data_IF_611685853305
#
_entry.id   IF_611685853305
#
_cell.length_a   1.000
_cell.length_b   1.000
_cell.length_c   1.000
_cell.angle_alpha   90.00
_cell.angle_beta   90.00
_cell.angle_gamma   90.00
#
_symmetry.space_group_name_H-M   'P 1'
#
loop_
_entity.id
_entity.type
_entity.pdbx_description
1 polymer ?
#
# COMPACT_ATOMS: atom_id res chain seq x y z
N UNK A 1 5.96 38.96 -5.15
CA UNK A 1 6.90 37.74 -4.30
C UNK A 1 8.45 38.31 -4.59
N UNK A 2 9.58 37.71 -4.22
CA UNK A 2 10.78 37.91 -4.12
C UNK A 2 11.22 36.46 -4.85
N UNK A 3 12.14 37.34 -6.02
CA UNK A 3 12.38 36.20 -7.29
C UNK A 3 12.97 34.79 -6.30
N UNK A 4 13.73 34.84 -5.45
CA UNK A 4 14.25 33.80 -4.59
C UNK A 4 13.37 32.55 -4.03
N UNK A 5 12.07 33.44 -3.63
CA UNK A 5 10.98 33.02 -2.82
C UNK A 5 10.16 32.04 -3.86
N UNK A 6 9.99 32.63 -5.33
CA UNK A 6 9.23 31.97 -5.98
C UNK A 6 10.31 30.95 -6.31
N UNK A 7 11.47 30.95 -6.69
CA UNK A 7 12.05 29.67 -7.37
C UNK A 7 12.10 28.50 -6.15
N UNK A 8 12.67 29.12 -5.26
CA UNK A 8 12.66 27.79 -4.15
C UNK A 8 11.34 27.43 -3.80
N UNK A 9 9.78 28.11 -3.65
CA UNK A 9 8.71 27.22 -4.35
C UNK A 9 8.35 26.34 -4.90
N UNK A 10 9.10 26.55 -6.71
CA UNK A 10 8.71 26.19 -7.44
C UNK A 10 10.14 24.70 -7.25
N UNK A 11 10.86 24.94 -6.99
CA UNK A 11 11.80 23.67 -6.53
C UNK A 11 11.44 23.03 -5.56
N UNK A 12 10.82 23.52 -4.66
CA UNK A 12 10.31 22.37 -3.83
C UNK A 12 8.96 21.87 -4.27
N UNK A 13 8.08 22.12 -4.82
CA UNK A 13 6.98 21.48 -5.89
C UNK A 13 7.31 20.10 -6.43
N UNK A 14 7.95 20.57 -7.80
CA UNK A 14 8.82 20.02 -8.28
C UNK A 14 9.92 18.86 -7.88
N UNK A 15 10.86 18.96 -6.71
CA UNK A 15 11.14 18.00 -6.24
C UNK A 15 10.26 17.04 -5.82
N UNK A 16 9.36 17.19 -4.96
CA UNK A 16 8.72 16.21 -4.20
C UNK A 16 7.66 15.61 -5.16
N UNK A 17 6.85 16.49 -6.28
CA UNK A 17 5.93 15.25 -7.34
C UNK A 17 7.12 14.70 -8.10
N UNK A 18 8.07 15.04 -8.90
CA UNK A 18 8.71 14.20 -9.30
C UNK A 18 9.81 13.18 -8.53
N UNK A 19 9.58 13.11 -7.49
CA UNK A 19 10.01 11.91 -6.58
C UNK A 19 8.96 11.18 -6.44
N UNK A 20 7.30 10.75 -6.54
CA UNK A 20 6.39 10.21 -6.39
C UNK A 20 5.58 9.86 -7.31
N UNK A 21 5.38 8.48 -7.82
CA UNK A 21 4.59 8.43 -8.73
C UNK A 21 3.51 9.94 -9.10
N UNK A 22 3.61 9.28 -10.86
CA UNK A 22 3.92 8.33 -11.42
C UNK A 22 5.46 8.58 -12.29
N UNK A 23 6.35 9.60 -11.68
CA UNK A 23 7.33 9.62 -12.11
C UNK A 23 8.42 9.43 -11.48
N UNK A 24 8.25 9.27 -10.36
CA UNK A 24 9.69 7.70 -9.57
C UNK A 24 10.58 8.17 -9.11
N UNK A 25 11.12 9.19 -9.61
CA UNK A 25 12.63 10.29 -9.57
C UNK A 25 13.22 9.72 -8.09
N UNK A 26 13.18 9.17 -7.37
CA UNK A 26 13.21 8.70 -5.90
C UNK A 26 14.42 9.43 -4.69
N UNK A 27 15.60 9.52 -6.29
CA UNK A 27 16.84 10.43 -5.83
C UNK A 27 16.79 12.05 -5.52
N UNK A 28 15.51 12.78 -6.37
CA UNK A 28 14.96 13.65 -6.04
C UNK A 28 14.71 14.29 -4.40
N UNK A 29 13.92 13.15 -3.61
CA UNK A 29 13.78 13.41 -2.56
C UNK A 29 14.61 13.72 -1.50
N UNK A 30 16.06 13.08 -2.11
CA UNK A 30 16.97 13.73 -1.04
C UNK A 30 17.39 15.20 -1.16
N UNK A 31 16.83 15.95 -2.20
CA UNK A 31 17.20 17.52 -1.61
C UNK A 31 15.69 18.07 -2.13
N UNK A 32 14.85 17.37 -1.94
CA UNK A 32 13.41 17.81 -2.29
C UNK A 32 12.84 19.06 -0.93
N UNK A 33 12.91 18.45 0.66
CA UNK A 33 12.71 19.86 1.16
C UNK A 33 13.79 20.52 1.44
N UNK A 34 15.02 20.52 1.21
CA UNK A 34 15.63 21.56 1.25
C UNK A 34 15.25 22.93 0.29
N UNK A 35 14.85 23.69 -0.18
CA UNK A 35 13.93 24.23 -0.63
C UNK A 35 13.01 25.35 0.50
N UNK A 36 12.31 24.01 0.60
CA UNK A 36 11.26 24.04 1.71
C UNK A 36 11.99 24.99 3.13
N UNK A 37 12.90 24.10 3.81
CA UNK A 37 13.48 24.68 4.73
C UNK A 37 14.22 26.01 4.92
N UNK A 38 14.65 26.24 3.16
CA UNK A 38 15.10 27.43 3.15
C UNK A 38 14.20 28.59 3.29
N UNK A 39 13.21 28.32 3.01
CA UNK A 39 11.76 29.25 2.35
C UNK A 39 11.42 29.58 4.15
N UNK A 40 11.40 28.50 5.37
CA UNK A 40 11.33 28.77 6.62
C UNK A 40 12.36 29.58 6.81
N UNK A 41 13.51 28.91 7.14
CA UNK A 41 14.42 30.11 7.44
C UNK A 41 14.81 31.37 7.26
N UNK A 42 13.83 31.55 5.92
CA UNK A 42 13.34 33.22 5.64
C UNK A 42 12.62 33.85 5.70
N UNK A 43 12.06 33.24 6.71
CA UNK A 43 11.14 33.84 8.01
C UNK A 43 9.53 33.79 7.11
N UNK A 44 9.19 32.91 5.78
CA UNK A 44 7.82 33.12 5.36
C UNK A 44 7.01 33.00 6.11
N UNK A 45 5.48 33.64 5.89
CA UNK A 45 4.27 33.60 7.06
C UNK A 45 3.60 32.30 7.14
N UNK A 46 3.03 32.03 7.70
CA UNK A 46 2.39 30.68 7.94
C UNK A 46 1.10 30.28 6.93
N UNK A 47 0.71 31.64 6.45
CA UNK A 47 -0.26 31.62 5.26
C UNK A 47 0.54 31.36 4.07
N UNK A 48 1.43 32.18 3.65
CA UNK A 48 2.16 31.46 2.58
C UNK A 48 2.89 29.76 2.18
N UNK A 49 3.30 29.13 3.57
CA UNK A 49 3.31 27.79 4.26
C UNK A 49 2.12 27.21 3.67
N UNK A 50 0.93 27.48 4.58
CA UNK A 50 -0.24 27.04 3.86
C UNK A 50 -0.67 26.55 2.19
N UNK A 51 -0.42 27.87 1.27
CA UNK A 51 -0.66 28.05 0.58
C UNK A 51 0.34 27.35 -0.33
N UNK A 52 1.33 26.83 -0.25
CA UNK A 52 2.37 26.28 -0.90
C UNK A 52 2.10 24.62 -0.81
N UNK A 53 1.62 24.59 0.55
CA UNK A 53 1.39 23.02 1.12
C UNK A 53 -0.17 22.53 0.52
N UNK A 54 -0.99 23.30 0.03
CA UNK A 54 -2.18 22.97 -0.20
C UNK A 54 -2.16 23.04 -1.96
N UNK A 55 -1.38 23.58 -2.51
CA UNK A 55 -0.98 23.73 -4.10
C UNK A 55 0.13 22.20 -4.46
N UNK A 56 0.95 21.78 -3.45
CA UNK A 56 1.75 20.91 -3.67
C UNK A 56 0.64 19.45 -3.44
N UNK A 57 -0.55 19.35 -2.23
CA UNK A 57 -1.72 18.58 -2.14
C UNK A 57 -2.58 17.87 -3.21
N UNK A 58 -3.16 18.99 -3.75
CA UNK A 58 -4.07 19.66 -5.19
C UNK A 58 -3.07 19.03 -6.14
N UNK A 59 -1.68 19.59 -6.29
CA UNK A 59 -0.92 18.35 -7.51
C UNK A 59 -1.08 16.88 -6.96
N UNK A 60 -0.30 16.28 -6.04
CA UNK A 60 -0.05 15.26 -5.57
C UNK A 60 -1.13 14.59 -5.40
N UNK A 61 -2.75 14.92 -4.88
CA UNK A 61 -3.48 13.96 -4.78
C UNK A 61 -4.33 14.09 -6.51
N UNK A 62 -4.35 14.71 -7.27
CA UNK A 62 -4.69 14.97 -8.63
C UNK A 62 -5.30 13.54 -9.10
N UNK A 63 -4.40 12.86 -8.76
CA UNK A 63 -5.39 11.43 -9.50
C UNK A 63 -6.50 10.77 -8.61
N UNK A 64 -6.47 11.23 -7.62
CA UNK A 64 -7.95 11.13 -6.83
C UNK A 64 -9.43 12.04 -7.44
N UNK A 65 -9.17 12.73 -8.71
CA UNK A 65 -10.33 13.12 -9.27
C UNK A 65 -10.94 12.58 -10.17
N UNK A 66 -9.85 11.51 -10.49
CA UNK A 66 -11.23 10.04 -11.58
C UNK A 66 -12.01 9.60 -10.53
N UNK A 67 -11.78 9.13 -9.26
CA UNK A 67 -12.46 8.80 -8.22
C UNK A 67 -13.34 9.53 -7.48
N UNK A 68 -13.20 11.03 -6.94
CA UNK A 68 -14.20 11.92 -6.62
C UNK A 68 -13.53 13.09 -6.23
N UNK A 69 -14.30 14.06 -7.28
CA UNK A 69 -13.62 15.36 -7.13
C UNK A 69 -13.35 16.24 -5.72
N UNK A 70 -14.85 16.03 -4.82
CA UNK A 70 -14.63 16.88 -3.65
C UNK A 70 -14.20 15.86 -2.23
N UNK A 71 -13.83 14.30 -2.55
CA UNK A 71 -12.25 13.88 -1.90
C UNK A 71 -11.02 14.30 -1.87
N UNK A 72 -11.07 14.58 -3.29
CA UNK A 72 -9.59 15.33 -3.57
C UNK A 72 -9.29 16.82 -3.05
N UNK A 73 -10.29 17.30 -3.00
CA UNK A 73 -10.45 18.88 -2.47
C UNK A 73 -10.44 18.72 -0.97
N UNK A 74 -10.95 18.04 0.02
CA UNK A 74 -11.25 17.93 1.26
C UNK A 74 -10.05 16.68 1.38
N UNK A 75 -9.47 15.82 0.83
CA UNK A 75 -7.94 15.50 1.78
C UNK A 75 -6.74 16.22 1.63
N UNK A 76 -6.86 17.20 0.66
CA UNK A 76 -6.00 18.52 -0.18
C UNK A 76 -5.95 19.38 0.93
N UNK A 77 -6.97 20.10 1.73
CA UNK A 77 -7.36 20.44 2.62
C UNK A 77 -7.02 19.84 4.01
N UNK A 78 -7.06 18.93 4.09
CA UNK A 78 -6.86 18.26 5.65
C UNK A 78 -5.29 18.02 5.71
N UNK A 79 -4.75 17.57 4.81
CA UNK A 79 -3.23 17.52 4.74
C UNK A 79 -2.76 19.10 4.79
N UNK A 80 -2.96 19.74 4.15
CA UNK A 80 -2.61 21.28 4.34
C UNK A 80 -3.12 21.96 5.52
N UNK A 81 -3.65 22.12 6.62
CA UNK A 81 -4.44 21.96 7.32
C UNK A 81 -3.34 21.49 8.60
N UNK A 82 -3.14 19.85 8.28
CA UNK A 82 -2.68 19.23 9.10
C UNK A 82 -1.29 19.36 9.23
N UNK A 83 -0.69 20.01 8.59
CA UNK A 83 0.85 20.12 8.26
C UNK A 83 1.39 21.27 8.89
N UNK A 84 0.53 22.31 9.07
CA UNK A 84 0.72 23.64 10.30
C UNK A 84 1.43 23.55 11.48
N UNK A 85 1.09 22.40 11.95
CA UNK A 85 1.93 22.38 13.46
C UNK A 85 3.36 22.11 13.29
N UNK A 86 3.69 21.09 11.99
CA UNK A 86 5.23 20.77 11.45
C UNK A 86 5.53 21.80 11.29
N UNK A 87 4.92 22.56 10.72
CA UNK A 87 5.73 24.06 10.24
C UNK A 87 6.20 25.06 11.42
N UNK A 88 5.41 25.18 11.97
CA UNK A 88 6.04 25.49 13.43
C UNK A 88 6.96 25.08 14.23
N UNK A 89 7.14 23.81 14.26
CA UNK A 89 8.27 22.91 14.63
C UNK A 89 9.47 22.89 14.13
N UNK A 90 9.36 22.81 12.77
CA UNK A 90 10.34 23.07 11.74
C UNK A 90 11.32 24.72 11.64
N UNK A 91 10.24 25.56 12.14
CA UNK A 91 10.96 26.85 11.91
C UNK A 91 11.50 27.31 13.47
N UNK A 92 10.90 26.14 14.41
CA UNK A 92 11.80 26.64 16.03
C UNK A 92 12.35 25.58 15.42
N UNK A 93 12.95 24.93 15.49
CA UNK A 93 14.37 23.30 15.42
C UNK A 93 15.07 24.03 14.58
N UNK A 94 14.86 24.55 13.15
CA UNK A 94 15.80 25.62 11.83
C UNK A 94 16.74 26.12 13.15
N UNK A 95 16.22 27.08 13.69
CA UNK A 95 16.41 27.93 14.90
C UNK A 95 17.33 27.81 15.51
N UNK A 96 16.93 27.05 16.18
CA UNK A 96 17.73 26.35 16.97
C UNK A 96 18.46 25.34 16.71
N UNK A 97 18.97 25.24 15.32
CA UNK A 97 19.75 24.39 14.81
C UNK A 97 19.92 23.09 15.18
N UNK A 98 18.71 22.72 15.93
CA UNK A 98 18.70 21.50 16.20
C UNK A 98 18.22 20.41 15.08
N UNK A 99 19.45 19.81 14.20
CA UNK A 99 18.29 19.17 12.51
C UNK A 99 18.43 18.10 13.03
N UNK A 100 19.05 16.87 14.14
CA UNK A 100 18.81 15.53 13.97
C UNK A 100 17.40 15.67 14.60
N UNK A 101 17.16 16.19 15.31
CA UNK A 101 15.85 16.26 16.12
C UNK A 101 14.82 16.27 15.21
N UNK A 102 14.91 18.00 14.29
CA UNK A 102 13.89 18.20 13.20
C UNK A 102 14.16 16.41 12.67
N UNK A 103 14.78 15.84 12.29
CA UNK A 103 14.49 14.78 10.96
C UNK A 103 13.66 13.31 11.98
N UNK A 104 13.64 13.59 13.28
CA UNK A 104 12.80 12.47 14.11
C UNK A 104 11.60 13.09 14.04
N UNK A 105 11.31 14.37 14.12
CA UNK A 105 9.88 15.03 14.16
C UNK A 105 9.62 14.74 13.34
N UNK A 106 9.93 15.04 11.95
CA UNK A 106 9.13 14.95 10.52
C UNK A 106 9.08 13.06 10.53
N UNK A 107 9.55 12.61 11.04
CA UNK A 107 9.49 11.20 10.61
C UNK A 107 8.26 10.93 12.03
N UNK A 108 8.23 10.93 13.29
CA UNK A 108 7.07 10.75 13.85
C UNK A 108 5.59 11.79 13.60
N UNK A 109 5.73 13.17 12.41
CA UNK A 109 5.10 13.74 12.07
C UNK A 109 4.16 12.47 10.61
N UNK A 110 4.86 11.47 10.01
CA UNK A 110 4.46 10.59 9.05
C UNK A 110 3.87 9.55 10.09
N UNK A 111 4.81 9.51 10.91
CA UNK A 111 3.91 8.08 11.61
C UNK A 111 2.82 8.44 11.99
N UNK A 112 2.43 9.48 12.89
CA UNK A 112 1.15 9.90 13.21
C UNK A 112 -0.20 9.68 12.87
N UNK A 113 0.29 10.06 11.11
CA UNK A 113 -0.93 10.08 10.39
C UNK A 113 -1.09 8.21 10.10
N UNK A 114 -0.56 7.59 10.33
CA UNK A 114 -0.84 6.02 9.69
C UNK A 114 -0.94 5.24 11.23
N UNK A 115 -0.75 5.79 12.53
CA UNK A 115 -0.91 5.10 13.56
C UNK A 115 -2.89 5.20 14.21
N UNK A 116 -3.59 5.88 13.13
CA UNK A 116 -4.86 5.71 13.99
C UNK A 116 -5.72 4.96 12.85
N UNK A 117 -7.09 4.56 13.19
CA UNK A 117 -7.71 3.67 12.11
C UNK A 117 -7.85 4.47 10.70
N UNK A 118 -7.79 5.72 11.09
CA UNK A 118 -7.80 6.58 9.87
C UNK A 118 -6.87 6.55 8.93
N UNK A 119 -6.02 5.55 8.60
CA UNK A 119 -4.82 5.46 8.06
C UNK A 119 -4.75 5.86 6.96
N UNK A 120 -3.43 7.29 6.76
CA UNK A 120 -3.25 7.98 5.56
C UNK A 120 -1.80 7.87 5.67
N UNK A 121 -1.61 6.67 4.46
CA UNK A 121 -0.38 6.65 4.28
C UNK A 121 0.48 7.30 3.33
N UNK A 122 -0.38 8.07 2.62
CA UNK A 122 -0.16 8.82 1.74
C UNK A 122 0.98 10.32 2.20
N UNK A 123 2.02 10.11 0.75
CA UNK A 123 3.16 11.67 1.15
C UNK A 123 4.03 11.38 2.61
N UNK A 124 4.69 9.69 2.68
CA UNK A 124 5.04 9.03 3.88
C UNK A 124 6.62 8.87 2.12
N UNK A 125 7.34 9.94 2.90
CA UNK A 125 8.94 9.93 1.62
C UNK A 125 9.62 9.01 1.25
N UNK A 126 9.68 7.99 2.53
CA UNK A 126 10.55 6.88 2.59
C UNK A 126 9.92 5.99 1.52
N UNK A 127 8.48 6.10 0.53
CA UNK A 127 8.70 5.41 -0.22
C UNK A 127 9.03 5.79 -1.80
N UNK A 128 9.35 7.12 -1.37
CA UNK A 128 10.15 7.38 -2.73
C UNK A 128 11.00 6.27 -3.46
N UNK A 129 11.98 6.16 -2.22
CA UNK A 129 12.90 4.86 -1.94
C UNK A 129 12.93 3.38 -2.90
N UNK A 130 11.88 3.53 -3.55
CA UNK A 130 11.54 1.84 -3.67
C UNK A 130 12.39 1.48 -4.52
N UNK A 131 12.80 1.90 -5.46
CA UNK A 131 13.79 1.74 -6.51
C UNK A 131 14.98 1.78 -6.27
N UNK A 132 15.42 2.86 -5.07
CA UNK A 132 16.81 3.46 -4.54
C UNK A 132 17.09 1.79 -3.57
N UNK A 133 17.72 1.06 -4.37
CA UNK A 133 17.78 -0.62 -3.77
C UNK A 133 18.79 -0.43 -2.35
N UNK A 134 20.12 0.18 -2.11
CA UNK A 134 20.74 0.15 -0.98
C UNK A 134 19.79 1.17 0.28
N UNK A 135 19.35 1.98 -0.15
CA UNK A 135 18.34 2.59 1.01
C UNK A 135 17.21 2.18 1.41
N UNK A 136 16.41 1.12 0.28
CA UNK A 136 15.27 0.70 0.25
C UNK A 136 15.58 -0.73 1.93
N UNK A 137 16.80 -1.22 1.72
CA UNK A 137 17.31 -1.95 2.89
C UNK A 137 17.03 -1.95 4.01
N UNK A 138 16.72 -0.73 3.86
CA UNK A 138 16.90 0.03 5.30
C UNK A 138 15.23 -0.29 6.01
N UNK A 139 14.50 -0.33 5.27
CA UNK A 139 13.42 -0.99 5.78
C UNK A 139 13.42 -2.15 6.49
N UNK A 140 14.05 -3.45 6.32
CA UNK A 140 14.24 -3.90 7.13
C UNK A 140 14.77 -3.72 8.42
N UNK A 141 15.46 -2.65 8.93
CA UNK A 141 15.66 -2.64 9.85
C UNK A 141 14.45 -1.53 11.00
N UNK A 142 13.87 -0.52 10.16
CA UNK A 142 13.03 0.19 11.26
C UNK A 142 11.97 0.64 9.43
N UNK A 143 11.24 -0.28 9.02
CA UNK A 143 10.38 0.28 8.41
C UNK A 143 10.71 1.45 7.19
N UNK A 144 9.54 1.57 6.91
CA UNK A 144 9.62 2.88 5.77
C UNK A 144 10.15 4.11 6.80
N UNK A 145 9.44 4.06 7.88
CA UNK A 145 10.08 5.24 8.97
C UNK A 145 12.08 5.35 9.12
N UNK A 146 12.69 3.84 9.01
CA UNK A 146 13.79 4.51 9.23
C UNK A 146 14.32 4.71 7.48
N UNK A 147 14.09 4.84 6.58
CA UNK A 147 13.87 5.04 5.34
C UNK A 147 13.52 6.58 5.13
N UNK A 148 12.17 6.97 5.34
CA UNK A 148 12.13 8.48 5.68
C UNK A 148 13.19 9.51 6.06
N UNK A 149 13.73 8.62 7.76
CA UNK A 149 14.74 9.14 8.75
C UNK A 149 15.67 9.76 7.60
N UNK A 150 16.23 8.55 6.95
CA UNK A 150 17.49 8.70 5.86
C UNK A 150 17.20 9.75 4.63
N UNK A 151 16.14 9.82 4.24
CA UNK A 151 15.71 10.35 3.64
C UNK A 151 15.74 12.43 3.91
N UNK A 152 15.07 12.34 5.60
CA UNK A 152 15.11 14.23 5.74
C UNK A 152 16.34 14.55 6.39
N UNK A 153 17.11 13.10 6.23
CA UNK A 153 18.43 13.63 7.17
C UNK A 153 19.67 13.99 5.55
N UNK A 154 19.38 13.47 4.47
CA UNK A 154 19.80 13.70 3.42
C UNK A 154 19.73 15.37 3.00
N UNK A 155 18.66 15.97 3.30
CA UNK A 155 17.88 17.17 3.11
C UNK A 155 18.79 18.14 4.19
N UNK A 156 18.98 17.75 5.60
CA UNK A 156 19.48 18.16 6.63
C UNK A 156 21.12 18.45 6.60
N UNK A 157 21.18 17.33 5.63
CA UNK A 157 22.61 17.12 5.41
C UNK A 157 23.15 18.39 4.37
N UNK A 158 22.99 18.84 3.04
CA UNK A 158 22.90 19.48 2.42
C UNK A 158 22.54 20.98 3.04
N UNK A 159 21.60 20.59 3.14
CA UNK A 159 21.17 22.66 4.39
C UNK A 159 22.59 22.78 5.34
N UNK A 160 22.65 21.76 5.68
CA UNK A 160 23.99 22.41 7.20
C UNK A 160 25.32 22.34 6.03
N UNK A 161 25.46 21.70 5.03
CA UNK A 161 26.65 22.30 4.31
C UNK A 161 26.75 23.72 3.58
N UNK A 162 25.39 23.70 3.46
CA UNK A 162 25.30 25.26 2.87
C UNK A 162 25.76 26.36 3.39
N UNK A 163 24.96 26.07 4.94
CA UNK A 163 25.33 27.26 5.77
C UNK A 163 26.76 26.65 6.92
N UNK A 164 27.48 26.37 6.19
CA UNK A 164 28.68 26.02 6.53
C UNK A 164 28.99 25.51 7.89
N UNK A 165 28.09 24.43 8.00
CA UNK A 165 28.38 23.62 9.90
C UNK A 165 29.10 22.89 9.72
N UNK A 166 29.30 22.55 11.32
CA UNK A 166 30.81 21.12 11.56
C UNK A 166 30.17 19.88 11.69
N UNK A 167 28.49 20.09 11.76
CA UNK A 167 27.69 18.76 12.21
C UNK A 167 27.81 18.27 10.68
N UNK A 168 28.18 18.55 9.58
CA UNK A 168 28.51 17.76 8.30
C UNK A 168 28.87 16.38 8.52
N UNK A 169 29.78 16.11 9.34
CA UNK A 169 30.47 15.05 9.45
C UNK A 169 29.83 13.91 9.95
N UNK A 170 29.51 14.45 11.05
CA UNK A 170 28.32 13.30 12.15
C UNK A 170 27.22 13.18 11.33
N UNK A 171 26.37 13.92 9.66
CA UNK A 171 25.57 13.12 9.52
C UNK A 171 25.71 12.34 7.77
N UNK A 172 27.02 12.55 7.63
CA UNK A 172 27.37 12.01 6.49
C UNK A 172 28.14 10.58 7.24
N UNK A 173 28.43 10.23 8.62
CA UNK A 173 28.64 9.12 9.71
C UNK A 173 27.25 8.22 9.75
N UNK A 174 26.56 8.84 10.22
CA UNK A 174 25.21 8.69 10.33
C UNK A 174 24.64 7.80 8.70
N UNK A 175 24.69 8.47 7.54
CA UNK A 175 24.30 8.24 6.38
C UNK A 175 25.07 6.89 6.12
N UNK A 176 26.43 7.06 6.08
CA UNK A 176 27.09 5.66 5.43
C UNK A 176 27.05 4.35 6.93
N UNK A 177 27.10 4.93 7.17
CA UNK A 177 26.06 3.18 8.86
C UNK A 177 25.27 3.17 8.84
N UNK A 178 24.33 3.16 8.35
CA UNK A 178 22.71 2.96 8.01
C UNK A 178 23.03 2.20 6.29
N UNK A 179 23.71 2.51 5.65
CA UNK A 179 23.97 2.16 4.27
C UNK A 179 24.57 0.54 4.07
N UNK A 180 25.53 0.82 5.04
CA UNK A 180 26.65 -0.39 5.77
C UNK A 180 25.92 -1.63 6.40
N UNK A 181 25.22 -1.19 7.88
CA UNK A 181 24.07 -2.09 8.28
C UNK A 181 22.93 -2.39 7.24
N UNK A 182 22.69 -2.05 6.37
CA UNK A 182 21.77 -2.14 5.33
C UNK A 182 22.26 -3.27 4.10
N UNK A 183 23.78 -3.18 3.88
CA UNK A 183 24.06 -3.98 3.02
C UNK A 183 24.65 -5.48 3.65
N UNK A 184 24.71 -5.51 5.00
CA UNK A 184 25.04 -6.64 5.32
C UNK A 184 24.16 -7.74 6.35
N UNK A 185 22.98 -7.29 5.93
CA UNK A 185 21.83 -7.96 6.20
C UNK A 185 21.94 -9.07 5.29
N UNK A 186 22.10 -10.42 5.71
CA UNK A 186 21.58 -11.44 5.54
C UNK A 186 20.55 -12.13 5.66
N UNK A 187 19.69 -13.29 4.14
CA UNK A 187 18.61 -13.46 4.25
C UNK A 187 18.68 -14.72 4.18
N UNK A 188 17.97 -15.61 5.21
CA UNK A 188 17.89 -16.88 5.30
C UNK A 188 17.66 -17.74 3.55
N UNK A 189 18.47 -18.36 3.11
CA UNK A 189 17.96 -19.63 1.69
C UNK A 189 16.34 -20.30 2.05
N UNK A 190 15.72 -20.06 1.62
CA UNK A 190 14.45 -21.07 1.81
C UNK A 190 14.84 -22.19 1.10
N UNK A 191 14.08 -23.09 1.69
CA UNK A 191 14.22 -24.72 1.63
C UNK A 191 13.54 -25.12 0.41
N UNK A 192 12.44 -24.52 0.18
CA UNK A 192 11.15 -25.41 -0.76
C UNK A 192 10.56 -24.11 -1.06
N UNK A 193 9.64 -24.98 -2.63
CA UNK A 193 9.50 -23.48 -3.59
C UNK A 193 7.94 -24.50 -3.58
N UNK A 194 6.77 -23.12 -3.88
CA UNK A 194 5.59 -24.05 -3.92
C UNK A 194 5.11 -22.79 -5.30
N UNK A 195 4.40 -23.97 -6.66
CA UNK A 195 4.31 -23.60 -7.90
C UNK A 195 3.08 -22.88 -8.05
N UNK A 196 2.96 -20.96 -8.36
CA UNK A 196 1.50 -20.11 -8.11
C UNK A 196 1.27 -20.23 -9.45
N UNK A 197 -0.34 -19.70 -9.25
CA UNK A 197 -0.56 -19.16 -10.16
C UNK A 197 -1.37 -17.76 -10.24
N UNK A 198 -0.89 -16.58 -10.55
CA UNK A 198 -1.82 -15.33 -10.20
C UNK A 198 -2.72 -14.78 -11.44
N UNK A 199 -3.75 -14.48 -11.02
CA UNK A 199 -4.91 -14.19 -12.52
C UNK A 199 -5.37 -13.15 -12.40
N UNK A 200 -5.24 -12.33 -13.45
CA UNK A 200 -5.68 -10.80 -13.52
C UNK A 200 -6.35 -11.27 -14.66
N UNK A 201 -7.82 -10.82 -14.66
CA UNK A 201 -8.86 -10.77 -15.72
C UNK A 201 -9.12 -9.41 -15.95
N UNK A 202 -8.45 -8.21 -15.47
CA UNK A 202 -9.11 -7.07 -15.84
C UNK A 202 -10.55 -6.90 -16.22
N UNK A 203 -11.76 -7.57 -15.87
CA UNK A 203 -12.71 -7.46 -15.51
C UNK A 203 -14.00 -6.87 -14.54
N UNK A 204 -14.05 -5.82 -14.63
CA UNK A 204 -14.29 -5.16 -13.39
C UNK A 204 -15.60 -5.42 -13.37
N UNK A 205 -16.51 -5.70 -12.05
CA UNK A 205 -17.70 -5.94 -11.39
C UNK A 205 -18.83 -4.68 -12.04
N UNK A 206 -18.15 -3.46 -12.23
CA UNK A 206 -19.64 -2.65 -12.76
C UNK A 206 -19.41 -2.52 -13.57
N UNK A 207 -18.61 -3.56 -14.42
CA UNK A 207 -18.73 -3.59 -16.64
C UNK A 207 -19.54 -4.59 -16.88
N UNK A 208 -19.16 -6.08 -15.72
CA UNK A 208 -19.47 -7.09 -15.94
C UNK A 208 -21.59 -7.64 -16.01
N UNK A 209 -21.96 -6.41 -14.96
CA UNK A 209 -23.39 -6.29 -14.65
C UNK A 209 -23.62 -7.11 -13.67
N UNK A 210 -25.15 -8.52 -14.05
CA UNK A 210 -25.46 -9.41 -13.84
C UNK A 210 -24.91 -10.91 -14.75
N UNK A 211 -23.64 -10.36 -16.03
CA UNK A 211 -23.46 -11.32 -16.47
C UNK A 211 -21.97 -12.13 -15.31
N UNK A 212 -22.89 -13.25 -14.97
CA UNK A 212 -22.16 -14.12 -14.24
C UNK A 212 -21.28 -14.83 -14.75
N UNK A 213 -22.10 -15.07 -16.29
CA UNK A 213 -21.05 -16.42 -17.55
C UNK A 213 -20.21 -15.35 -17.91
N UNK A 214 -20.05 -14.38 -18.46
CA UNK A 214 -18.74 -13.89 -18.79
C UNK A 214 -17.69 -13.93 -17.57
N UNK A 215 -17.91 -13.58 -16.52
CA UNK A 215 -17.24 -13.27 -15.31
C UNK A 215 -16.10 -15.34 -15.33
N UNK A 216 -17.51 -16.42 -15.34
CA UNK A 216 -16.74 -17.99 -14.43
C UNK A 216 -16.12 -17.96 -16.23
N UNK A 217 -16.45 -17.43 -17.49
CA UNK A 217 -15.51 -18.01 -18.65
C UNK A 217 -14.78 -17.65 -18.98
N UNK A 218 -14.21 -16.08 -18.34
CA UNK A 218 -12.66 -15.75 -18.35
C UNK A 218 -11.96 -15.92 -16.83
N UNK A 219 -12.21 -16.10 -16.23
CA UNK A 219 -11.90 -17.33 -15.13
C UNK A 219 -11.06 -18.03 -15.04
N UNK A 220 -12.21 -19.03 -15.85
CA UNK A 220 -11.92 -20.23 -16.67
C UNK A 220 -10.64 -20.25 -17.63
N UNK A 221 -10.79 -19.77 -18.22
CA UNK A 221 -9.99 -19.70 -19.42
C UNK A 221 -8.42 -19.36 -18.97
N UNK A 222 -8.53 -18.59 -17.94
CA UNK A 222 -7.23 -17.60 -17.70
C UNK A 222 -6.65 -18.85 -17.09
N UNK A 223 -7.34 -19.76 -15.71
CA UNK A 223 -6.83 -20.87 -15.03
C UNK A 223 -6.12 -22.00 -15.94
N UNK A 224 -7.13 -22.42 -16.94
CA UNK A 224 -7.01 -23.20 -18.11
C UNK A 224 -5.46 -23.18 -18.49
N UNK A 225 -5.16 -21.69 -19.15
CA UNK A 225 -4.21 -21.28 -19.42
C UNK A 225 -2.72 -21.16 -18.64
N UNK A 226 -3.05 -21.00 -17.43
CA UNK A 226 -1.93 -21.25 -16.46
C UNK A 226 -1.76 -22.55 -16.31
N UNK A 227 -2.80 -23.53 -16.36
CA UNK A 227 -2.76 -24.71 -15.78
C UNK A 227 -1.64 -26.13 -16.62
N UNK A 228 -0.91 -25.23 -18.00
CA UNK A 228 0.12 -25.90 -18.79
C UNK A 228 1.34 -25.78 -17.57
N UNK A 229 1.26 -25.12 -16.97
CA UNK A 229 2.74 -24.79 -16.25
C UNK A 229 2.59 -25.55 -15.16
N UNK A 230 1.48 -26.27 -14.72
CA UNK A 230 0.87 -27.76 -13.16
C UNK A 230 1.14 -26.62 -12.26
N UNK A 231 0.51 -25.48 -11.93
CA UNK A 231 0.90 -24.98 -10.49
C UNK A 231 0.13 -25.21 -9.31
N UNK A 232 0.61 -25.54 -8.37
CA UNK A 232 -0.22 -26.08 -6.75
C UNK A 232 -1.28 -25.24 -6.45
N UNK A 233 -1.23 -24.17 -6.83
CA UNK A 233 -1.74 -22.93 -6.21
C UNK A 233 -2.40 -21.97 -6.52
N UNK A 234 -3.36 -21.47 -7.16
CA UNK A 234 -4.07 -20.60 -7.76
C UNK A 234 -4.41 -19.45 -6.62
N UNK A 235 -4.64 -17.88 -7.46
CA UNK A 235 -4.60 -16.82 -6.53
C UNK A 235 -5.30 -15.83 -7.12
N UNK A 236 -6.89 -15.89 -6.91
CA UNK A 236 -7.55 -14.45 -7.43
C UNK A 236 -7.47 -13.25 -6.94
N UNK A 237 -7.89 -12.30 -7.22
CA UNK A 237 -7.84 -11.07 -6.57
C UNK A 237 -9.27 -10.60 -5.39
N UNK A 238 -9.38 -9.66 -4.80
CA UNK A 238 -10.11 -9.02 -3.96
C UNK A 238 -11.34 -8.92 -4.53
N UNK A 239 -12.47 -9.38 -3.97
CA UNK A 239 -13.71 -9.93 -4.23
C UNK A 239 -14.31 -9.78 -5.70
N UNK A 240 -13.25 -11.27 -5.76
CA UNK A 240 -13.61 -12.05 -7.30
C UNK A 240 -14.92 -12.76 -7.31
N UNK A 241 -15.40 -12.48 -6.97
CA UNK A 241 -16.86 -12.81 -7.33
C UNK A 241 -17.79 -12.45 -6.62
N UNK A 242 -19.19 -11.78 -7.56
CA UNK A 242 -20.25 -10.87 -7.44
C UNK A 242 -21.00 -11.79 -6.36
N UNK A 243 -21.03 -12.89 -5.82
CA UNK A 243 -22.11 -13.58 -4.51
C UNK A 243 -21.11 -14.07 -4.06
N UNK A 244 -21.37 -13.87 -2.78
CA UNK A 244 -20.91 -14.80 -1.42
C UNK A 244 -20.44 -16.29 -2.01
N UNK A 245 -19.57 -17.01 -1.67
CA UNK A 245 -19.44 -18.34 -1.85
C UNK A 245 -20.24 -19.28 -0.85
N UNK A 246 -20.54 -18.86 0.47
CA UNK A 246 -21.39 -19.17 1.66
C UNK A 246 -23.25 -19.56 1.02
N UNK A 247 -23.16 -18.13 0.29
CA UNK A 247 -24.70 -18.43 0.20
C UNK A 247 -25.39 -18.54 -1.24
N UNK A 248 -24.48 -18.23 -1.82
CA UNK A 248 -24.51 -18.76 -3.50
C UNK A 248 -23.81 -20.28 -3.69
N UNK A 249 -25.01 -21.30 -4.02
CA UNK A 249 -24.65 -22.49 -3.71
C UNK A 249 -24.17 -22.79 -5.28
N UNK A 250 -24.67 -22.13 -6.46
CA UNK A 250 -23.80 -21.98 -7.75
C UNK A 250 -22.67 -21.85 -7.85
N UNK A 251 -22.20 -20.89 -7.43
CA UNK A 251 -21.16 -20.31 -7.85
C UNK A 251 -20.13 -21.42 -6.78
N UNK A 252 -20.58 -21.80 -5.60
CA UNK A 252 -20.12 -22.83 -5.37
C UNK A 252 -19.31 -23.93 -6.09
N UNK A 253 -20.69 -24.51 -6.52
CA UNK A 253 -20.39 -25.62 -7.38
C UNK A 253 -19.57 -25.33 -8.33
N UNK A 254 -19.50 -24.01 -8.85
CA UNK A 254 -18.93 -24.09 -10.66
C UNK A 254 -17.09 -23.93 -10.11
N UNK A 255 -17.08 -23.04 -9.03
CA UNK A 255 -15.30 -23.20 -8.31
C UNK A 255 -15.31 -24.21 -8.05
N UNK A 256 -15.61 -25.36 -7.63
CA UNK A 256 -15.28 -27.03 -7.07
C UNK A 256 -15.27 -27.08 -8.44
N UNK A 257 -16.15 -27.35 -9.31
CA UNK A 257 -15.44 -27.68 -10.64
C UNK A 257 -14.68 -27.46 -11.54
N UNK A 258 -14.27 -26.33 -10.91
CA UNK A 258 -13.01 -25.56 -11.76
C UNK A 258 -11.84 -26.34 -10.86
N UNK A 259 -11.87 -26.64 -9.70
CA UNK A 259 -10.86 -26.93 -9.46
C UNK A 259 -10.55 -28.31 -8.89
N UNK A 260 -11.84 -29.07 -9.29
CA UNK A 260 -11.46 -30.46 -9.76
C UNK A 260 -10.19 -30.50 -10.69
N UNK A 261 -10.91 -29.96 -12.05
CA UNK A 261 -10.04 -29.90 -12.89
C UNK A 261 -8.88 -29.69 -12.97
N UNK A 262 -8.61 -28.42 -12.28
CA UNK A 262 -6.92 -27.82 -11.94
C UNK A 262 -6.55 -29.05 -11.46
N UNK A 263 -6.85 -29.74 -10.45
CA UNK A 263 -6.59 -30.54 -9.10
C UNK A 263 -5.44 -29.99 -8.84
N UNK A 264 -5.66 -28.62 -8.18
CA UNK A 264 -5.14 -27.56 -7.27
C UNK A 264 -6.21 -26.90 -6.25
N UNK A 265 -5.67 -25.94 -4.86
CA UNK A 265 -6.42 -25.20 -4.70
C UNK A 265 -6.17 -24.01 -4.62
N UNK A 266 -7.08 -22.91 -4.35
CA UNK A 266 -7.25 -21.48 -4.60
C UNK A 266 -6.96 -20.57 -3.42
N UNK A 267 -6.52 -19.48 -3.66
CA UNK A 267 -6.51 -18.48 -2.71
C UNK A 267 -7.33 -17.21 -3.12
N UNK A 268 -8.39 -16.63 -2.40
CA UNK A 268 -9.17 -15.72 -3.42
C UNK A 268 -9.86 -14.81 -2.62
N UNK A 269 -10.11 -13.58 -2.72
CA UNK A 269 -11.14 -12.23 -2.28
C UNK A 269 -12.39 -12.70 -2.55
N UNK A 270 -12.75 -12.74 -1.61
CA UNK A 270 -14.90 -12.55 -1.32
C UNK A 270 -15.60 -11.65 -0.99
N UNK A 271 -16.54 -11.65 -0.68
CA UNK A 271 -17.67 -11.11 0.36
C UNK A 271 -17.96 -12.29 1.06
N UNK A 272 -18.19 -12.26 2.51
CA UNK A 272 -18.44 -13.35 3.56
C UNK A 272 -19.56 -12.78 3.97
N UNK A 273 -21.04 -13.22 3.73
CA UNK A 273 -22.15 -12.46 3.99
C UNK A 273 -22.86 -13.44 5.04
N UNK A 274 -22.86 -13.52 6.38
CA UNK A 274 -23.44 -14.28 7.74
C UNK A 274 -25.19 -13.74 7.51
N UNK A 275 -26.16 -14.29 7.15
CA UNK A 275 -27.22 -13.59 7.61
C UNK A 275 -27.80 -14.24 8.45
N UNK A 276 -28.08 -13.74 9.70
CA UNK A 276 -28.09 -13.62 11.11
C UNK A 276 -29.24 -13.08 11.00
N UNK A 277 -30.69 -13.65 11.12
CA UNK A 277 -32.18 -13.29 10.74
C UNK A 277 -32.30 -11.68 10.05
N UNK A 278 -33.93 -11.01 10.39
CA UNK A 278 -34.29 -10.32 9.41
C UNK A 278 -33.73 -8.80 10.06
N UNK A 279 -32.92 -8.50 10.00
CA UNK A 279 -31.94 -7.16 10.45
C UNK A 279 -30.73 -6.91 10.69
N UNK A 280 -29.69 -7.74 10.36
CA UNK A 280 -28.46 -7.34 10.46
C UNK A 280 -27.28 -8.13 9.55
N UNK A 281 -27.39 -8.05 8.20
CA UNK A 281 -25.99 -8.45 7.12
C UNK A 281 -24.96 -8.53 7.73
N UNK A 282 -24.60 -9.11 8.64
CA UNK A 282 -22.80 -9.36 8.92
C UNK A 282 -21.87 -9.83 7.42
N UNK A 283 -21.61 -8.63 7.13
CA UNK A 283 -20.64 -8.62 5.64
C UNK A 283 -19.39 -8.43 6.07
N UNK A 284 -18.34 -9.36 5.50
CA UNK A 284 -16.79 -8.81 5.59
C UNK A 284 -16.35 -9.41 4.27
N UNK A 285 -15.21 -8.41 3.88
CA UNK A 285 -14.43 -8.72 3.08
C UNK A 285 -13.78 -9.58 3.69
N UNK A 286 -13.46 -10.87 3.02
CA UNK A 286 -12.28 -11.76 3.59
C UNK A 286 -11.81 -12.33 1.94
N UNK A 287 -10.57 -12.94 2.61
CA UNK A 287 -10.06 -14.15 1.71
C UNK A 287 -10.01 -14.97 2.10
N UNK A 288 -10.21 -16.51 1.32
CA UNK A 288 -10.25 -17.24 1.54
C UNK A 288 -8.99 -18.87 1.10
N UNK A 289 -9.03 -19.36 1.75
CA UNK A 289 -7.97 -20.80 1.32
C UNK A 289 -9.17 -21.70 0.92
N UNK A 290 -9.31 -22.25 -0.48
CA UNK A 290 -10.30 -23.37 -0.52
C UNK A 290 -9.55 -24.33 -1.11
N UNK A 291 -9.33 -25.64 -0.60
CA UNK A 291 -8.40 -26.92 -1.43
C UNK A 291 -9.12 -27.46 -2.31
N UNK A 292 -8.51 -28.29 -3.57
CA UNK A 292 -8.92 -29.00 -4.84
C UNK A 292 -10.15 -29.72 -4.57
N UNK A 293 -10.88 -29.79 -3.36
CA UNK A 293 -12.01 -30.58 -3.41
C UNK A 293 -13.01 -29.70 -3.58
N UNK A 294 -12.84 -27.81 -3.24
CA UNK A 294 -13.45 -27.25 -2.46
C UNK A 294 -14.69 -26.86 -1.42
N UNK A 295 -13.27 -27.06 -0.58
CA UNK A 295 -13.65 -27.03 0.89
C UNK A 295 -12.95 -25.85 1.34
N UNK A 296 -13.74 -24.81 2.34
CA UNK A 296 -12.66 -23.75 2.45
C UNK A 296 -12.08 -24.58 3.78
N UNK A 297 -10.69 -24.21 3.79
CA UNK A 297 -9.71 -24.28 4.71
C UNK A 297 -9.31 -23.43 5.78
N UNK A 298 -9.63 -22.40 5.39
CA UNK A 298 -8.90 -21.14 6.00
C UNK A 298 -10.10 -19.88 5.63
N UNK A 299 -9.55 -18.93 6.39
CA UNK A 299 -10.41 -17.36 6.19
C UNK A 299 -9.96 -16.77 6.74
N UNK A 300 -9.41 -15.42 6.32
CA UNK A 300 -8.94 -14.24 7.20
C UNK A 300 -10.22 -13.29 6.43
N UNK A 301 -10.99 -12.52 7.86
CA UNK A 301 -11.79 -11.26 7.66
C UNK A 301 -10.77 -10.02 7.64
N UNK A 302 -10.99 -9.33 6.52
CA UNK A 302 -10.02 -7.51 6.43
C UNK A 302 -10.34 -6.69 7.46
N UNK A 303 -9.49 -6.63 8.66
CA UNK A 303 -9.15 -5.29 9.80
C UNK A 303 -8.82 -4.06 9.42
N UNK A 304 -8.53 -3.55 8.40
CA UNK A 304 -7.86 -2.46 8.14
C UNK A 304 -9.07 -2.02 6.82
N UNK A 305 -10.03 -1.49 7.34
CA UNK A 305 -11.20 -1.01 6.37
C UNK A 305 -10.61 0.44 5.41
N UNK A 306 -10.58 0.40 4.48
CA UNK A 306 -10.71 2.27 3.76
C UNK A 306 -11.76 2.47 4.47
N UNK A 307 -11.09 3.88 5.57
CA UNK A 307 -12.07 4.68 6.01
C UNK A 307 -13.11 5.18 4.80
N UNK A 308 -14.35 6.21 4.83
CA UNK A 308 -15.64 6.50 4.64
C UNK A 308 -15.55 5.79 3.22
N UNK A 309 -15.16 4.57 2.74
CA UNK A 309 -15.48 3.65 2.06
C UNK A 309 -15.81 2.44 2.03
N UNK A 310 -15.48 1.90 2.77
CA UNK A 310 -16.12 0.54 3.37
C UNK A 310 -16.34 0.18 4.70
N UNK A 311 -15.94 1.44 5.68
CA UNK A 311 -16.79 1.39 6.86
C UNK A 311 -17.50 3.34 6.92
N UNK A 312 -18.58 2.98 7.72
CA UNK A 312 -19.07 4.09 8.25
C UNK A 312 -18.75 3.92 9.97
N UNK A 313 -17.82 4.85 10.62
CA UNK A 313 -17.66 4.75 12.25
C UNK A 313 -19.26 5.81 12.66
N UNK A 314 -19.64 4.34 13.67
CA UNK A 314 -20.93 5.08 14.18
C UNK A 314 -20.71 6.73 14.52
N UNK A 315 -19.71 7.37 14.56
CA UNK A 315 -19.31 8.75 14.60
C UNK A 315 -19.79 9.47 13.21
N UNK A 316 -19.78 9.01 12.33
CA UNK A 316 -20.40 9.59 10.95
C UNK A 316 -21.96 9.56 10.84
N UNK A 317 -22.45 8.85 12.00
CA UNK A 317 -24.00 8.82 11.86
C UNK A 317 -24.95 10.46 11.99
N UNK A 318 -23.57 11.28 13.24
CA UNK A 318 -23.90 12.47 13.04
C UNK A 318 -24.00 13.48 12.01
N UNK A 319 -23.17 13.27 10.89
CA UNK A 319 -23.31 13.98 9.59
C UNK A 319 -24.40 13.60 9.04
N UNK A 320 -24.85 14.84 8.13
CA UNK A 320 -25.88 15.70 8.00
C UNK A 320 -26.04 14.83 6.99
N UNK A 321 -27.48 13.68 6.55
CA UNK A 321 -27.90 12.62 5.13
C UNK A 321 -27.39 12.90 3.94
N UNK A 322 -27.35 14.44 3.44
CA UNK A 322 -26.91 14.73 2.03
C UNK A 322 -25.48 14.04 1.75
N UNK A 323 -24.72 14.53 3.04
CA UNK A 323 -22.84 13.78 3.40
C UNK A 323 -22.66 12.50 3.44
N UNK A 324 -23.21 12.29 3.91
CA UNK A 324 -24.18 10.89 4.58
C UNK A 324 -24.59 9.75 2.90
N UNK A 325 -25.34 10.09 2.32
CA UNK A 325 -25.44 9.07 0.93
C UNK A 325 -24.82 9.53 0.42
N UNK A 326 -23.27 10.35 -0.27
CA UNK A 326 -22.62 10.68 -1.14
C UNK A 326 -21.17 9.68 -0.99
N UNK A 327 -21.02 9.27 0.49
CA UNK A 327 -20.07 8.59 0.88
C UNK A 327 -20.83 7.07 0.63
N UNK A 328 -20.44 5.97 -0.01
CA UNK A 328 -21.39 5.01 -0.65
C UNK A 328 -20.61 3.50 0.87
N UNK A 329 -21.29 4.49 2.11
CA UNK A 329 -20.46 4.00 3.57
C UNK A 329 -21.14 2.86 3.91
N UNK A 330 -19.98 1.47 4.15
CA UNK A 330 -20.59 0.60 5.67
C UNK A 330 -21.04 -0.68 5.05
N UNK A 331 -20.11 -1.12 4.11
CA UNK A 331 -21.35 -2.37 3.70
C UNK A 331 -20.23 -3.66 4.24
N UNK A 332 -18.69 -3.23 4.92
CA UNK A 332 -18.62 -4.29 5.66
C UNK A 332 -18.00 -3.91 7.22
N UNK A 333 -17.96 -4.93 7.63
CA UNK A 333 -17.64 -5.42 9.04
C UNK A 333 -16.08 -5.46 9.84
N UNK A 334 -14.92 -5.04 10.72
CA UNK A 334 -14.09 -5.14 10.83
C UNK A 334 -13.81 -6.88 11.45
N UNK A 335 -12.87 -7.40 10.38
CA UNK A 335 -12.51 -8.42 11.00
C UNK A 335 -11.70 -8.26 12.66
N UNK A 336 -11.88 -9.51 13.00
CA UNK A 336 -11.03 -9.58 14.46
C UNK A 336 -9.72 -10.25 15.30
N UNK A 337 -9.54 -11.31 13.90
CA UNK A 337 -8.56 -12.28 13.95
C UNK A 337 -7.54 -12.36 12.69
N UNK A 338 -6.14 -12.51 13.18
CA UNK A 338 -5.46 -12.43 12.11
C UNK A 338 -4.80 -14.12 12.06
N UNK A 339 -5.53 -15.21 10.96
CA UNK A 339 -5.93 -16.26 10.75
C UNK A 339 -4.53 -16.16 9.54
N UNK A 340 -3.82 -17.02 9.42
CA UNK A 340 -2.91 -17.42 8.49
C UNK A 340 -3.71 -18.51 7.82
N UNK A 341 -3.92 -18.69 6.81
CA UNK A 341 -4.02 -19.49 5.54
C UNK A 341 -3.45 -20.62 5.71
N UNK A 342 -3.40 -22.04 6.00
CA UNK A 342 -2.97 -23.24 5.78
C UNK A 342 -3.04 -23.60 4.33
N UNK A 343 -2.17 -23.56 3.77
CA UNK A 343 -2.12 -24.57 2.76
C UNK A 343 -1.67 -26.07 2.49
N UNK A 344 -0.41 -26.31 3.57
CA UNK A 344 -0.61 -27.65 3.81
C UNK A 344 0.08 -27.66 5.21
N UNK A 345 0.85 -28.74 5.80
CA UNK A 345 0.64 -28.62 7.02
C UNK A 345 2.32 -28.61 7.45
N UNK A 346 2.91 -27.67 6.39
CA UNK A 346 4.26 -27.03 6.71
C UNK A 346 4.25 -25.84 5.98
N UNK A 347 3.43 -25.32 5.28
CA UNK A 347 2.81 -23.99 4.48
C UNK A 347 1.90 -23.51 4.85
N UNK A 348 2.17 -22.12 6.17
CA UNK A 348 0.93 -21.50 6.34
C UNK A 348 1.36 -19.93 5.31
N UNK A 349 0.08 -18.78 5.30
CA UNK A 349 0.46 -18.19 4.03
C UNK A 349 -0.69 -16.70 4.77
N UNK A 350 0.33 -15.85 4.57
CA UNK A 350 0.07 -14.38 5.39
C UNK A 350 -1.61 -14.09 4.13
N UNK A 351 -2.70 -13.59 4.09
CA UNK A 351 -3.10 -13.70 3.54
C UNK A 351 -3.80 -11.89 3.79
N UNK A 352 -3.29 -11.39 3.24
CA UNK A 352 -3.66 -9.59 2.98
C UNK A 352 -4.67 -8.61 2.03
N UNK A 353 -5.50 -8.39 2.33
CA UNK A 353 -6.55 -7.91 1.47
C UNK A 353 -6.25 -5.82 1.07
N UNK A 354 -6.18 -6.16 -0.03
CA UNK A 354 -5.69 -4.79 -0.19
C UNK A 354 -5.22 -3.81 0.41
N UNK A 355 -5.96 -2.88 1.24
CA UNK A 355 -5.41 -1.79 1.86
C UNK A 355 -4.64 -2.35 3.53
N UNK A 356 -4.94 -3.54 3.71
CA UNK A 356 -4.33 -3.79 4.84
C UNK A 356 -2.65 -4.04 4.46
N UNK A 357 -2.11 -4.04 3.09
CA UNK A 357 -0.76 -3.99 3.37
C UNK A 357 -0.09 -2.24 3.16
N UNK A 358 -0.90 -1.47 3.23
CA UNK A 358 -0.43 -0.33 3.97
C UNK A 358 0.03 0.28 5.00
N UNK A 359 -0.70 -0.68 5.90
CA UNK A 359 0.03 -0.54 7.14
C UNK A 359 1.02 -1.44 7.80
N UNK A 360 2.44 -1.18 7.97
CA UNK A 360 3.62 -2.11 7.92
C UNK A 360 3.86 -2.59 9.32
N UNK A 361 3.04 -1.95 10.02
CA UNK A 361 2.96 -2.50 11.64
C UNK A 361 1.84 -3.30 12.07
N UNK A 362 0.69 -3.38 11.05
CA UNK A 362 -0.17 -4.72 11.03
C UNK A 362 0.08 -5.75 10.01
N UNK A 363 1.22 -5.56 9.15
CA UNK A 363 1.79 -6.74 8.40
C UNK A 363 2.87 -7.28 8.92
N UNK A 364 3.69 -6.43 9.71
CA UNK A 364 4.66 -6.96 11.15
C UNK A 364 4.07 -7.76 12.27
N UNK A 365 2.85 -7.74 12.65
CA UNK A 365 2.56 -8.36 13.35
C UNK A 365 1.75 -10.05 12.92
N UNK A 366 0.82 -9.81 11.73
CA UNK A 366 0.90 -10.81 10.71
C UNK A 366 1.88 -11.77 10.55
N UNK A 367 3.07 -11.73 10.30
CA UNK A 367 4.17 -11.95 9.59
C UNK A 367 5.36 -12.46 10.82
N UNK A 368 4.59 -12.17 11.95
CA UNK A 368 5.47 -12.47 13.62
C UNK A 368 5.05 -14.27 14.02
N UNK A 369 4.33 -14.35 13.24
CA UNK A 369 3.41 -16.07 13.15
C UNK A 369 4.23 -16.98 12.26
N UNK A 370 5.09 -16.60 11.80
CA UNK A 370 6.35 -16.76 10.72
C UNK A 370 5.43 -17.31 9.41
N UNK A 371 4.72 -16.97 8.51
CA UNK A 371 3.98 -17.61 7.49
C UNK A 371 5.06 -17.68 6.38
N UNK A 372 5.13 -18.81 4.99
CA UNK A 372 6.26 -18.76 3.87
C UNK A 372 6.39 -17.63 3.60
N UNK A 373 5.18 -17.00 2.65
CA UNK A 373 5.24 -15.84 2.38
C UNK A 373 3.91 -15.15 2.51
N UNK A 374 3.61 -13.66 1.59
CA UNK A 374 2.54 -13.36 1.71
C UNK A 374 1.55 -12.88 0.71
N UNK A 375 0.32 -13.36 0.70
CA UNK A 375 -0.41 -13.05 -0.25
C UNK A 375 -0.85 -11.42 -0.35
N UNK A 376 -0.88 -10.42 -0.95
CA UNK A 376 -2.13 -9.61 -1.06
C UNK A 376 -3.06 -9.71 -2.60
N UNK A 377 -4.26 -9.67 -2.46
CA UNK A 377 -5.61 -9.48 -2.88
C UNK A 377 -5.92 -8.17 -3.28
N UNK A 378 -6.31 -8.17 -4.22
CA UNK A 378 -6.60 -6.36 -4.37
C UNK A 378 -7.71 -6.21 -5.63
N UNK A 379 -8.21 -5.14 -5.31
CA UNK A 379 -9.01 -4.73 -6.45
C UNK A 379 -8.90 -2.89 -6.60
N UNK A 380 -8.22 -2.78 -7.31
CA UNK A 380 -7.22 -1.49 -7.89
C UNK A 380 -8.44 -0.15 -8.73
N UNK A 381 -9.82 -0.48 -9.22
CA UNK A 381 -10.33 0.04 -9.98
C UNK A 381 -11.31 0.90 -9.65
N UNK A 382 -11.53 1.12 -8.48
CA UNK A 382 -12.52 2.39 -7.84
C UNK A 382 -11.63 3.70 -8.15
N UNK A 383 -10.33 3.47 -8.68
CA UNK A 383 -9.46 5.23 -8.63
C UNK A 383 -9.12 4.88 -9.82
N UNK A 384 -9.45 4.62 -10.97
CA UNK A 384 -8.72 4.45 -12.39
C UNK A 384 -7.26 5.03 -12.81
N UNK A 385 -6.09 4.79 -11.61
CA UNK A 385 -5.20 5.62 -11.83
C UNK A 385 -4.34 5.09 -11.94
N UNK A 386 -3.18 5.28 -12.64
CA UNK A 386 -1.68 4.28 -12.87
C UNK A 386 -1.43 4.74 -11.59
N UNK A 387 -1.38 6.00 -11.00
CA UNK A 387 -0.47 6.53 -9.85
C UNK A 387 -0.69 5.71 -8.06
N UNK A 388 -2.02 5.97 -8.44
CA UNK A 388 -2.50 5.42 -7.45
C UNK A 388 -1.82 3.49 -7.38
N UNK A 389 -2.67 2.91 -8.51
CA UNK A 389 -1.96 1.30 -8.90
C UNK A 389 -0.20 0.78 -8.73
N UNK A 390 0.43 2.35 -8.77
CA UNK A 390 1.78 2.34 -8.50
C UNK A 390 2.30 2.32 -6.92
N UNK A 391 1.34 3.32 -6.13
CA UNK A 391 1.69 3.47 -4.93
C UNK A 391 1.49 2.22 -4.43
N UNK A 392 0.22 1.48 -4.70
CA UNK A 392 0.01 0.06 -4.03
C UNK A 392 1.07 -0.79 -4.00
N UNK A 393 1.72 -0.92 -5.60
CA UNK A 393 3.09 -1.59 -5.99
C UNK A 393 4.15 -1.22 -5.05
N UNK A 394 4.72 0.22 -4.77
CA UNK A 394 5.15 0.31 -3.40
C UNK A 394 5.27 -0.10 -2.02
N UNK A 395 4.14 -0.01 -1.59
CA UNK A 395 3.62 -0.52 -0.07
C UNK A 395 3.64 -1.78 -0.30
N UNK A 396 3.77 -2.62 -1.10
CA UNK A 396 3.67 -4.20 -0.98
C UNK A 396 5.41 -4.33 -1.44
N UNK A 397 5.97 -3.24 -2.16
CA UNK A 397 7.56 -4.03 -2.28
C UNK A 397 8.09 -3.43 -0.74
N UNK A 398 8.08 -2.45 -0.23
CA UNK A 398 8.36 -2.11 1.49
C UNK A 398 7.72 -3.63 2.49
N UNK A 399 6.49 -3.90 2.30
CA UNK A 399 5.98 -4.95 3.07
C UNK A 399 6.83 -6.28 2.62
N UNK A 400 7.54 -7.00 1.16
CA UNK A 400 8.42 -8.02 1.67
C UNK A 400 9.84 -7.65 1.95
N UNK A 401 10.40 -6.50 1.94
CA UNK A 401 11.38 -6.01 2.74
C UNK A 401 11.39 -6.20 4.24
N UNK A 402 10.52 -5.46 4.75
CA UNK A 402 10.21 -5.20 5.89
C UNK A 402 9.90 -6.59 6.65
N UNK A 403 9.46 -7.55 6.11
CA UNK A 403 9.53 -9.15 6.41
C UNK A 403 10.00 -9.96 5.84
N UNK A 404 11.21 -9.63 5.29
CA UNK A 404 11.76 -10.15 5.03
C UNK A 404 11.20 -11.61 4.11
N UNK A 405 10.15 -11.79 3.58
CA UNK A 405 9.33 -12.69 2.77
C UNK A 405 9.01 -12.27 1.52
N UNK A 406 8.80 -13.75 0.54
CA UNK A 406 8.09 -13.34 -0.54
C UNK A 406 6.89 -12.76 -0.54
N UNK A 407 6.47 -11.35 -1.27
CA UNK A 407 5.30 -11.46 -0.93
C UNK A 407 4.42 -11.26 -2.44
N UNK A 408 3.42 -11.60 -2.87
CA UNK A 408 2.45 -12.11 -4.26
C UNK A 408 1.14 -11.18 -3.95
N UNK A 409 1.44 -10.19 -5.01
CA UNK A 409 0.24 -9.00 -5.25
C UNK A 409 -0.53 -9.63 -6.90
N UNK A 410 -1.63 -10.04 -6.14
CA UNK A 410 -2.37 -10.32 -7.28
C UNK A 410 -3.75 -9.02 -7.13
N UNK A 411 -4.15 -8.41 -8.46
CA UNK A 411 -5.17 -7.39 -8.62
C UNK A 411 -5.99 -7.36 -9.47
N UNK A 412 -7.47 -7.07 -9.99
CA UNK A 412 -8.47 -6.87 -10.79
C UNK A 412 -8.06 -6.41 -12.03
N UNK A 413 -7.44 -5.13 -12.06
CA UNK A 413 -7.23 -4.17 -12.58
C UNK A 413 -5.93 -3.51 -12.23
N UNK A 414 -5.54 -3.72 -11.31
CA UNK A 414 -4.24 -3.02 -10.64
C UNK A 414 -2.92 -3.38 -11.17
N UNK A 415 -1.43 -3.87 -10.79
CA UNK A 415 -0.24 -4.20 -11.02
C UNK A 415 -0.80 -5.35 -9.83
N UNK A 416 -0.41 -6.83 -10.60
CA UNK A 416 -0.11 -8.11 -10.26
C UNK A 416 1.57 -8.20 -9.99
N UNK A 417 1.83 -8.34 -8.98
CA UNK A 417 3.55 -8.95 -8.86
C UNK A 417 3.84 -10.10 -7.94
N UNK A 418 5.21 -10.73 -8.32
CA UNK A 418 5.73 -11.28 -7.73
C UNK A 418 6.94 -10.89 -6.49
N UNK A 419 7.16 -10.38 -6.00
CA UNK A 419 8.11 -9.47 -5.07
C UNK A 419 8.93 -10.45 -4.43
N UNK A 420 10.80 -9.90 -4.48
CA UNK A 420 11.56 -10.67 -3.71
C UNK A 420 11.37 -10.35 -2.01
N UNK A 421 12.02 -11.04 -1.13
CA UNK A 421 11.97 -10.36 0.28
C UNK A 421 13.59 -9.11 0.21
N UNK A 422 13.69 -8.80 -1.15
CA UNK A 422 15.07 -7.98 -1.10
C UNK A 422 14.41 -6.74 -1.78
N UNK A 423 12.67 -6.80 -2.51
CA UNK A 423 12.63 -5.86 -2.65
C UNK A 423 12.13 -5.40 -4.37
N UNK A 424 13.34 -6.71 -4.75
CA UNK A 424 12.90 -6.95 -6.38
C UNK A 424 11.65 -7.30 -7.22
N UNK A 425 11.59 -6.77 -8.19
CA UNK A 425 9.82 -6.98 -9.05
C UNK A 425 10.11 -8.61 -9.85
N UNK A 426 9.94 -9.72 -9.53
CA UNK A 426 10.55 -11.11 -10.24
C UNK A 426 9.67 -10.99 -11.55
N UNK A 427 8.32 -10.89 -11.12
CA UNK A 427 7.12 -11.02 -12.69
C UNK A 427 6.43 -9.94 -11.81
N UNK A 428 5.46 -9.35 -12.90
CA UNK A 428 4.78 -8.47 -13.22
C UNK A 428 3.75 -8.11 -14.18
N UNK A 429 2.27 -8.25 -14.00
CA UNK A 429 1.51 -8.03 -14.67
C UNK A 429 1.23 -6.46 -15.01
N UNK A 430 1.30 -5.55 -16.03
CA UNK A 430 0.52 -4.31 -15.93
C UNK A 430 -0.35 -4.14 -15.73
N UNK A 431 -1.02 -2.90 -14.69
CA UNK A 431 -2.45 -2.12 -14.80
C UNK A 431 -2.99 -2.16 -16.11
N UNK A 432 -4.44 -2.58 -16.23
CA UNK A 432 -5.42 -2.34 -17.16
C UNK A 432 -5.08 -3.36 -17.73
N UNK A 433 -4.95 -4.88 -18.00
CA UNK A 433 -4.34 -6.00 -18.88
C UNK A 433 -4.96 -7.26 -18.43
N UNK A 434 -4.77 -8.07 -19.23
CA UNK A 434 -5.55 -9.24 -18.40
C UNK A 434 -4.40 -10.10 -18.69
N UNK A 435 -4.13 -11.26 -17.98
CA UNK A 435 -2.71 -12.35 -17.64
C UNK A 435 -2.77 -13.13 -16.16
N UNK A 436 -1.69 -14.23 -16.72
CA UNK A 436 -1.33 -14.42 -15.11
C UNK A 436 -0.03 -14.82 -15.21
N UNK A 437 0.25 -15.12 -14.28
CA UNK A 437 1.89 -15.04 -13.92
C UNK A 437 1.85 -16.30 -13.24
N UNK A 438 2.85 -17.76 -13.72
CA UNK A 438 3.14 -18.33 -13.12
C UNK A 438 4.51 -18.25 -12.43
N UNK A 439 4.96 -18.72 -11.12
CA UNK A 439 6.33 -18.85 -10.16
C UNK A 439 6.29 -19.75 -9.57
N UNK A 440 7.80 -20.11 -8.95
CA UNK A 440 7.93 -20.62 -8.11
C UNK A 440 8.07 -20.21 -7.07
N UNK A 441 7.43 -20.15 -6.34
CA UNK A 441 7.46 -18.82 -4.70
C UNK A 441 8.47 -19.79 -3.79
N UNK A 442 9.80 -19.56 -3.60
CA UNK A 442 10.59 -19.87 -2.18
C UNK A 442 9.93 -20.14 -1.05
N UNK A 443 9.31 -20.77 0.10
CA UNK A 443 9.12 -20.73 1.54
C UNK A 443 10.10 -21.50 2.17
#
# INVERSE_FOLDING_TARGET
MNKRRFFLSLAFLAGNILSYPPFNLGLLAWFAFLPLFLLVESGISTMFYFYLILIFNLIYFFWLTKANISGWLLLSLFFAIGSLPGFWLMRYFLRKRWLFILSLLLVCFEYIRVCTDYTLPFQIIGYTQWNVYPVLQLAALGGVWLVSFFVYSCNLLVFSVLNQRRLRWFWLLVLLSLLVLAAVWHQPKPERTIKIALIQTNLRLDQIGDNDELFWDAYTQACLKAAIAKPELYIWPEVALHKSLREDRESARRLRDILSQLNAGIILGNRDAHSFGLRFNNNYNAVFYIDRYGVVQGTHYKQKLIPFMETVNQDLAMLPYFIRNRFQAGIYRKGRDRNLLQISPKLHVAGLICFEAVDGRYVTEFTRQKPGFIVNVSSDGWSRSLTEHELNLHFNIFRAVESRLYLVRVAEDGISAVISPRGDILAMLPAFTSGNIVWDVPY
#
